data_IF_556024683158
#
_entry.id   IF_556024683158
#
_cell.length_a   1.000
_cell.length_b   1.000
_cell.length_c   1.000
_cell.angle_alpha   90.00
_cell.angle_beta   90.00
_cell.angle_gamma   90.00
#
_symmetry.space_group_name_H-M   'P 1'
#
loop_
_entity.id
_entity.type
_entity.pdbx_description
1 polymer ?
#
# COMPACT_ATOMS: atom_id res chain seq x y z
N UNK A 1 23.09 28.10 23.26
CA UNK A 1 21.53 27.78 23.57
C UNK A 1 20.19 29.14 23.20
N UNK A 2 19.28 28.61 22.37
CA UNK A 2 18.71 29.47 21.88
C UNK A 2 17.70 29.30 23.40
N UNK A 3 17.22 30.69 23.53
CA UNK A 3 16.06 31.04 24.58
C UNK A 3 15.33 29.71 24.62
N UNK A 4 14.77 29.42 23.33
CA UNK A 4 13.64 28.39 23.25
C UNK A 4 13.94 27.18 23.96
N UNK A 5 15.39 26.64 23.52
CA UNK A 5 15.97 25.23 24.29
C UNK A 5 15.89 25.11 25.69
N UNK A 6 15.96 26.76 26.39
CA UNK A 6 16.07 26.40 27.50
C UNK A 6 14.67 26.59 28.47
N UNK A 7 13.63 27.39 27.60
CA UNK A 7 12.33 27.04 28.53
C UNK A 7 11.48 25.73 28.22
N UNK A 8 12.12 25.06 26.78
CA UNK A 8 11.56 23.80 26.32
C UNK A 8 11.81 22.91 27.62
N UNK A 9 13.30 23.05 27.96
CA UNK A 9 13.67 22.39 29.27
C UNK A 9 13.08 22.18 30.17
N UNK A 10 13.09 23.76 30.77
CA UNK A 10 12.13 24.23 32.00
C UNK A 10 10.94 23.58 31.89
N UNK A 11 9.94 23.57 31.27
CA UNK A 11 9.04 22.89 30.65
C UNK A 11 8.47 21.42 30.87
N UNK A 12 9.73 21.09 30.14
CA UNK A 12 10.03 19.83 30.22
C UNK A 12 10.07 19.07 31.54
N UNK A 13 11.16 19.71 33.02
CA UNK A 13 11.08 19.57 34.09
C UNK A 13 9.76 19.80 35.17
N UNK A 14 9.34 20.70 34.73
CA UNK A 14 7.83 21.20 35.30
C UNK A 14 7.06 20.07 35.42
N UNK A 15 6.31 19.18 33.79
CA UNK A 15 6.10 18.36 33.38
C UNK A 15 6.40 16.93 34.38
N UNK A 16 8.14 16.68 34.62
CA UNK A 16 8.03 16.01 35.64
C UNK A 16 7.95 15.77 36.97
N UNK A 17 8.04 17.14 37.55
CA UNK A 17 7.69 16.85 38.92
C UNK A 17 6.12 17.19 38.99
N UNK A 18 5.08 17.31 37.82
CA UNK A 18 3.75 17.24 38.14
C UNK A 18 3.04 15.49 38.30
N UNK A 19 3.97 15.06 37.42
CA UNK A 19 3.86 13.76 36.92
C UNK A 19 4.40 12.99 38.32
N UNK A 20 5.62 13.40 39.04
CA UNK A 20 6.06 12.46 40.11
C UNK A 20 4.82 13.55 41.60
N UNK A 21 4.50 14.40 41.13
CA UNK A 21 3.19 15.04 42.35
C UNK A 21 2.61 13.86 42.67
N UNK A 22 1.84 13.95 40.99
CA UNK A 22 0.72 13.28 40.67
C UNK A 22 0.85 11.32 41.12
N UNK A 23 1.72 11.35 41.04
CA UNK A 23 2.09 9.67 41.65
C UNK A 23 2.00 9.45 43.10
N UNK A 24 2.61 10.34 43.46
CA UNK A 24 2.82 10.76 45.53
C UNK A 24 1.54 11.14 45.79
N UNK A 25 0.32 11.64 44.76
CA UNK A 25 -0.63 12.22 45.56
C UNK A 25 -1.67 10.97 45.59
N UNK A 26 -1.60 10.01 44.26
CA UNK A 26 -1.81 8.70 44.02
C UNK A 26 -1.59 7.65 45.03
N UNK A 27 -0.29 7.56 45.98
CA UNK A 27 0.29 6.61 46.53
C UNK A 27 -0.37 7.21 48.10
N UNK A 28 -0.75 8.18 48.39
CA UNK A 28 -1.23 8.61 49.46
C UNK A 28 -2.86 8.61 49.86
N UNK A 29 -3.33 8.61 48.69
CA UNK A 29 -4.85 8.92 48.83
C UNK A 29 -5.25 7.24 48.98
N UNK A 30 -4.80 6.14 48.27
CA UNK A 30 -4.86 4.60 47.98
C UNK A 30 -4.27 3.79 48.72
N UNK A 31 -5.36 3.03 49.27
CA UNK A 31 -4.68 1.55 49.83
C UNK A 31 -3.80 0.53 49.05
N UNK A 32 -2.92 -0.02 49.40
CA UNK A 32 -2.25 -0.97 48.38
C UNK A 32 -3.17 -1.95 47.72
N UNK A 33 -4.24 -2.31 47.98
CA UNK A 33 -5.51 -3.12 47.39
C UNK A 33 -6.04 -1.78 46.31
N UNK A 34 -6.66 -1.34 46.87
CA UNK A 34 -7.44 -0.32 45.82
C UNK A 34 -6.44 0.12 44.48
N UNK A 35 -5.18 0.00 45.01
CA UNK A 35 -4.02 0.12 43.73
C UNK A 35 -4.26 -0.65 42.43
N UNK A 36 -3.95 -2.05 43.40
CA UNK A 36 -3.63 -3.37 42.27
C UNK A 36 -4.98 -3.37 42.01
N UNK A 37 -6.00 -2.71 42.24
CA UNK A 37 -7.26 -3.37 41.48
C UNK A 37 -7.26 -2.50 40.40
N UNK A 38 -7.52 -1.11 40.75
CA UNK A 38 -7.12 -0.23 39.87
C UNK A 38 -5.97 -0.41 38.48
N UNK A 39 -4.77 -0.68 39.13
CA UNK A 39 -3.69 -1.07 37.76
C UNK A 39 -4.73 -2.44 36.74
N UNK A 40 -5.44 -3.33 37.91
CA UNK A 40 -5.90 -4.57 36.93
C UNK A 40 -6.90 -3.67 36.21
N UNK A 41 -8.27 -2.64 36.41
CA UNK A 41 -8.88 -2.25 35.75
C UNK A 41 -9.03 -1.34 34.76
N UNK A 42 -7.54 -0.54 34.60
CA UNK A 42 -6.95 0.46 34.40
C UNK A 42 -6.29 -0.43 33.13
N UNK A 43 -5.27 -1.81 33.48
CA UNK A 43 -5.28 -2.51 32.09
C UNK A 43 -6.03 -3.44 31.20
N UNK A 44 -6.94 -3.96 32.08
CA UNK A 44 -8.40 -4.24 31.33
C UNK A 44 -8.67 -3.15 30.11
N UNK A 45 -9.04 -1.98 30.45
CA UNK A 45 -9.58 -0.92 29.94
C UNK A 45 -8.41 -0.61 28.65
N UNK A 46 -7.18 -0.80 28.80
CA UNK A 46 -6.35 -0.55 27.95
C UNK A 46 -6.31 -1.26 26.82
N UNK A 47 -6.49 -3.23 27.37
CA UNK A 47 -6.53 -4.38 26.67
C UNK A 47 -7.63 -3.57 25.62
N UNK A 48 -8.59 -3.62 26.27
CA UNK A 48 -10.21 -3.50 25.46
C UNK A 48 -10.07 -2.37 24.48
N UNK A 49 -9.78 -1.08 24.76
CA UNK A 49 -9.10 0.18 23.94
C UNK A 49 -8.14 -0.62 22.56
N UNK A 50 -7.36 -1.11 23.22
CA UNK A 50 -6.56 -1.73 21.71
C UNK A 50 -7.22 -2.53 21.03
N UNK A 51 -7.65 -3.65 21.55
CA UNK A 51 -8.59 -4.59 20.69
C UNK A 51 -9.63 -3.71 20.03
N UNK A 52 -10.56 -2.36 20.27
CA UNK A 52 -11.36 -2.00 19.35
C UNK A 52 -10.54 -0.86 18.25
N UNK A 53 -9.51 -0.51 18.78
CA UNK A 53 -8.79 0.17 18.08
C UNK A 53 -7.73 -0.42 17.17
N UNK A 54 -7.42 -1.47 17.07
CA UNK A 54 -6.51 -2.83 16.24
C UNK A 54 -8.16 -3.35 15.29
N UNK A 55 -9.38 -3.36 15.65
CA UNK A 55 -10.60 -4.02 14.77
C UNK A 55 -10.97 -2.29 13.62
N UNK A 56 -10.80 -1.01 14.31
CA UNK A 56 -11.24 0.04 14.15
C UNK A 56 -10.29 0.45 12.43
N UNK A 57 -8.72 -0.16 13.20
CA UNK A 57 -7.75 -0.08 12.44
C UNK A 57 -7.65 -0.79 11.13
N UNK A 58 -8.32 -1.98 11.22
CA UNK A 58 -7.86 -3.27 10.31
C UNK A 58 -8.99 -2.97 9.42
N UNK A 59 -10.57 -2.32 10.16
CA UNK A 59 -11.21 -2.20 9.01
C UNK A 59 -10.92 -0.98 8.09
N UNK A 60 -9.93 -0.49 8.39
CA UNK A 60 -10.16 1.35 7.50
C UNK A 60 -9.37 1.34 5.90
N UNK A 61 -10.12 2.25 5.52
CA UNK A 61 -9.96 1.99 3.94
C UNK A 61 -8.36 2.45 3.76
N UNK A 62 -7.45 3.00 4.45
CA UNK A 62 -6.56 3.43 4.40
C UNK A 62 -5.55 2.05 5.17
N UNK A 63 -6.22 1.11 5.75
CA UNK A 63 -5.56 -0.51 5.80
C UNK A 63 -5.41 -1.15 4.85
N UNK A 64 -7.05 -1.24 3.96
CA UNK A 64 -7.03 -2.00 2.81
C UNK A 64 -5.88 -1.46 1.84
N UNK A 65 -6.23 -0.12 1.82
CA UNK A 65 -4.95 0.76 0.36
C UNK A 65 -3.51 0.09 0.47
N UNK A 66 -2.85 0.11 2.00
CA UNK A 66 -1.89 -0.55 2.47
C UNK A 66 -1.48 -1.88 2.17
N UNK A 67 -2.94 -2.92 2.36
CA UNK A 67 -2.79 -4.33 2.22
C UNK A 67 -2.88 -4.67 0.46
N UNK A 68 -4.05 -3.79 -0.13
CA UNK A 68 -3.49 -4.46 -1.74
C UNK A 68 -2.13 -3.50 -2.46
N UNK A 69 -1.83 -2.80 -1.67
CA UNK A 69 -0.03 -1.80 -2.01
C UNK A 69 0.93 -3.29 -1.19
N UNK A 70 0.36 -4.28 -0.76
CA UNK A 70 1.63 -5.20 -0.63
C UNK A 70 2.12 -4.45 0.88
N UNK A 71 1.89 -4.27 1.24
CA UNK A 71 2.23 -3.40 2.23
C UNK A 71 1.77 -3.67 4.05
N UNK A 72 1.61 -4.82 4.22
CA UNK A 72 0.66 -5.13 5.08
C UNK A 72 1.32 -4.92 6.20
N UNK A 73 2.60 -4.58 6.52
CA UNK A 73 3.60 -3.82 7.96
C UNK A 73 2.78 -3.08 8.04
N UNK A 74 2.32 -1.83 7.80
CA UNK A 74 2.07 -0.75 7.65
C UNK A 74 0.46 -0.18 7.72
N UNK A 75 -0.32 -0.25 9.01
CA UNK A 75 -1.58 0.02 9.48
C UNK A 75 -1.97 1.69 9.33
N UNK A 76 -3.17 1.96 9.65
CA UNK A 76 -3.72 3.11 9.60
C UNK A 76 -2.54 3.62 11.02
N UNK A 77 -3.14 2.77 12.07
CA UNK A 77 -2.23 3.40 12.97
C UNK A 77 -0.65 4.08 13.41
N UNK A 78 0.03 2.92 12.60
CA UNK A 78 1.69 3.26 12.47
C UNK A 78 1.88 4.18 11.45
N UNK A 79 1.24 4.29 10.26
CA UNK A 79 1.19 5.37 9.43
C UNK A 79 0.99 6.68 10.34
N UNK A 80 -0.08 6.98 11.30
CA UNK A 80 -0.29 8.29 11.50
C UNK A 80 0.94 8.38 12.83
N UNK A 81 1.37 7.36 13.61
CA UNK A 81 2.50 7.66 14.26
C UNK A 81 3.77 8.68 12.83
N UNK A 82 4.45 7.60 12.38
CA UNK A 82 4.88 8.63 11.38
C UNK A 82 4.71 9.37 10.56
N UNK A 83 3.58 9.83 10.43
CA UNK A 83 2.85 11.26 10.01
C UNK A 83 3.05 12.10 11.26
N UNK A 84 2.50 11.66 12.82
CA UNK A 84 2.90 12.41 13.55
C UNK A 84 4.28 12.96 13.91
N UNK A 85 5.51 11.97 14.05
CA UNK A 85 6.83 11.81 13.94
C UNK A 85 7.11 12.61 13.17
N UNK A 86 6.64 12.73 11.98
CA UNK A 86 7.71 13.59 10.42
C UNK A 86 7.34 15.43 11.07
N UNK A 87 5.96 15.15 11.01
CA UNK A 87 5.24 16.50 11.73
C UNK A 87 6.43 17.22 12.47
N UNK A 88 6.18 16.95 13.71
CA UNK A 88 6.97 16.97 15.07
C UNK A 88 8.18 17.70 14.32
N UNK A 89 8.89 16.51 14.02
CA UNK A 89 10.38 17.07 13.44
C UNK A 89 10.86 18.07 12.63
N UNK A 90 9.55 17.68 11.36
CA UNK A 90 9.54 19.51 10.44
C UNK A 90 9.42 20.85 11.35
N UNK A 91 8.44 20.55 12.43
CA UNK A 91 7.91 21.71 13.01
C UNK A 91 9.12 22.34 14.23
N UNK A 92 10.20 20.60 14.63
CA UNK A 92 11.38 21.46 15.44
C UNK A 92 12.22 22.10 14.54
N UNK A 93 12.51 21.29 13.26
CA UNK A 93 13.48 22.20 12.03
C UNK A 93 13.29 23.88 12.09
N UNK A 94 11.93 23.91 11.39
CA UNK A 94 11.36 24.90 11.22
C UNK A 94 11.69 26.68 12.76
N UNK A 95 11.22 25.88 13.50
CA UNK A 95 11.37 26.49 15.04
C UNK A 95 13.00 27.40 15.07
N UNK A 96 13.67 26.16 14.71
CA UNK A 96 15.27 26.88 15.12
C UNK A 96 15.52 27.08 13.77
N UNK A 97 15.30 27.32 12.73
CA UNK A 97 15.87 27.59 10.93
C UNK A 97 14.73 28.95 10.54
N UNK A 98 13.50 29.48 10.97
CA UNK A 98 12.66 30.23 10.11
C UNK A 98 11.67 30.90 10.70
N UNK A 99 10.77 32.10 9.76
CA UNK A 99 10.20 33.03 10.61
C UNK A 99 8.71 32.20 10.61
N UNK A 100 7.48 32.81 11.35
CA UNK A 100 6.30 32.46 10.98
C UNK A 100 5.71 31.86 10.12
N UNK A 101 5.54 32.79 9.05
CA UNK A 101 5.31 32.44 7.90
C UNK A 101 5.45 31.31 7.23
N UNK A 102 6.66 30.75 7.37
CA UNK A 102 6.96 29.12 6.65
C UNK A 102 6.62 28.47 7.26
N UNK A 103 6.32 28.28 8.71
CA UNK A 103 5.84 27.34 9.88
C UNK A 103 4.16 26.92 8.97
N UNK A 104 3.67 27.93 8.94
CA UNK A 104 1.98 27.63 8.50
C UNK A 104 1.76 27.31 7.18
N UNK A 105 2.72 27.52 6.21
CA UNK A 105 3.02 26.97 4.73
C UNK A 105 3.48 25.74 4.95
N UNK A 106 4.56 25.06 5.86
CA UNK A 106 4.86 23.99 6.17
C UNK A 106 3.62 23.02 6.64
N UNK A 107 2.84 23.49 7.89
CA UNK A 107 1.74 22.83 7.94
C UNK A 107 0.40 22.68 7.19
N UNK A 108 0.01 23.51 6.16
CA UNK A 108 -0.99 23.29 5.07
C UNK A 108 -0.34 22.27 4.21
N UNK A 109 1.22 22.75 3.80
CA UNK A 109 1.66 21.50 2.50
C UNK A 109 1.61 19.89 3.27
N UNK A 110 2.15 19.99 4.90
CA UNK A 110 2.21 18.85 5.07
C UNK A 110 0.73 17.90 5.46
N UNK A 111 -0.22 18.82 5.55
CA UNK A 111 -1.19 17.93 5.90
C UNK A 111 -2.05 17.64 4.46
N UNK A 112 -1.55 18.41 3.65
CA UNK A 112 -2.18 17.92 1.67
C UNK A 112 -1.83 16.78 1.45
N UNK A 113 0.01 16.72 1.61
CA UNK A 113 0.82 15.94 0.75
C UNK A 113 0.34 14.57 1.45
N UNK A 114 0.42 14.33 2.93
CA UNK A 114 0.24 13.42 3.53
C UNK A 114 -1.29 12.68 3.95
N UNK A 115 -2.08 13.64 3.62
CA UNK A 115 -3.41 12.80 4.28
C UNK A 115 -4.22 12.10 2.79
N UNK A 116 -4.01 10.67 3.49
CA UNK A 116 -4.29 9.86 2.35
C UNK A 116 -5.58 9.37 2.13
N UNK A 117 -6.21 10.09 2.88
CA UNK A 117 -7.92 10.33 2.46
C UNK A 117 -8.28 10.97 1.38
N UNK A 118 -6.99 12.23 1.33
CA UNK A 118 -7.31 13.01 -0.34
C UNK A 118 -6.52 12.18 -0.93
N UNK A 119 -7.21 12.36 -2.26
CA UNK A 119 -7.05 11.64 -3.82
C UNK A 119 -6.05 12.36 -4.58
N UNK A 120 -5.59 13.60 -4.35
CA UNK A 120 -4.44 14.06 -4.86
C UNK A 120 -3.11 14.06 -4.03
N UNK A 121 -3.09 13.39 -2.20
CA UNK A 121 -2.08 13.26 -1.73
C UNK A 121 -1.23 12.58 -2.49
N UNK A 122 -0.05 12.67 -2.00
CA UNK A 122 1.34 11.97 -2.22
C UNK A 122 1.62 10.32 -2.34
N UNK A 123 0.45 10.24 -1.05
CA UNK A 123 1.32 8.92 -0.32
C UNK A 123 -0.28 8.25 -1.18
N UNK A 124 -1.50 9.18 -1.11
CA UNK A 124 -2.71 8.13 -2.23
C UNK A 124 -1.87 7.85 -3.57
N UNK A 125 -1.27 8.41 -4.14
CA UNK A 125 -1.05 8.60 -5.56
C UNK A 125 0.07 7.65 -5.44
N UNK A 126 0.81 7.93 -4.46
CA UNK A 126 2.24 6.61 -4.38
C UNK A 126 1.17 4.90 -4.47
N UNK A 127 0.51 4.89 -3.82
CA UNK A 127 -0.16 3.92 -2.95
C UNK A 127 -0.85 3.10 -4.43
N UNK A 128 -1.87 3.99 -5.34
CA UNK A 128 -2.22 3.60 -6.26
C UNK A 128 -1.29 3.18 -7.30
N UNK A 129 -0.39 3.57 -7.05
CA UNK A 129 0.31 3.78 -9.11
C UNK A 129 1.36 1.90 -7.78
N UNK A 130 1.44 2.28 -6.66
CA UNK A 130 2.19 0.36 -6.24
C UNK A 130 1.23 -0.49 -6.78
N UNK A 131 -0.50 -0.33 -6.17
CA UNK A 131 -1.42 -1.56 -6.33
C UNK A 131 -1.49 -1.52 -7.76
N UNK A 132 -1.46 -0.50 -8.53
CA UNK A 132 -1.69 -0.66 -10.34
C UNK A 132 -0.38 -1.27 -10.73
N UNK A 133 0.29 -1.11 -10.02
CA UNK A 133 1.88 -1.86 -10.76
C UNK A 133 1.84 -2.93 -10.49
N UNK A 134 1.48 -3.92 -9.37
CA UNK A 134 1.78 -5.24 -8.66
C UNK A 134 0.29 -5.77 -10.01
N UNK A 135 -0.81 -5.27 -9.95
CA UNK A 135 -2.00 -5.83 -10.63
C UNK A 135 -1.44 -6.27 -12.38
N UNK A 136 -0.87 -4.95 -12.56
CA UNK A 136 -0.07 -5.37 -14.03
C UNK A 136 0.65 -6.28 -13.74
N UNK A 137 1.44 -6.28 -13.43
CA UNK A 137 2.42 -7.82 -13.17
C UNK A 137 1.62 -8.72 -12.48
N UNK A 138 0.99 -9.35 -11.68
CA UNK A 138 -0.17 -10.44 -12.04
C UNK A 138 -0.44 -10.86 -13.02
N UNK A 139 -1.47 -9.66 -13.89
CA UNK A 139 -1.93 -9.93 -15.33
C UNK A 139 -0.92 -10.73 -16.18
N UNK A 140 0.75 -9.70 -16.60
CA UNK A 140 1.70 -10.41 -16.52
C UNK A 140 2.07 -11.86 -16.77
N UNK A 141 2.36 -12.13 -15.41
CA UNK A 141 2.29 -13.28 -15.02
C UNK A 141 1.61 -14.14 -15.73
N UNK A 142 -0.10 -14.22 -15.55
CA UNK A 142 -1.00 -14.89 -16.05
C UNK A 142 -0.96 -15.54 -17.84
N UNK A 143 -0.83 -14.00 -18.20
CA UNK A 143 -0.09 -14.52 -19.83
C UNK A 143 0.91 -15.25 -20.25
N UNK A 144 1.48 -15.20 -19.02
CA UNK A 144 2.97 -15.75 -18.78
C UNK A 144 2.52 -17.50 -18.63
N UNK A 145 1.71 -18.10 -17.92
CA UNK A 145 0.89 -19.16 -17.17
C UNK A 145 -0.32 -19.50 -18.39
N UNK A 146 -0.51 -18.91 -19.31
CA UNK A 146 -1.50 -19.25 -20.39
C UNK A 146 -0.62 -19.86 -21.56
N UNK A 147 0.35 -18.95 -21.38
CA UNK A 147 1.60 -19.48 -22.78
C UNK A 147 2.12 -20.78 -22.15
N UNK A 148 2.26 -21.24 -21.00
CA UNK A 148 3.23 -22.28 -20.48
C UNK A 148 2.11 -23.29 -20.81
N UNK A 149 0.92 -23.56 -20.21
CA UNK A 149 0.00 -24.49 -20.47
C UNK A 149 0.16 -24.56 -21.83
N UNK A 150 -0.01 -23.62 -22.29
CA UNK A 150 -0.04 -23.99 -24.02
C UNK A 150 1.02 -25.15 -24.51
N UNK A 151 2.26 -24.32 -24.40
CA UNK A 151 3.36 -24.89 -24.19
C UNK A 151 3.58 -26.22 -23.92
N UNK A 152 3.13 -26.35 -22.76
CA UNK A 152 3.17 -27.87 -21.80
C UNK A 152 2.18 -28.87 -22.79
N UNK A 153 0.70 -28.62 -22.97
CA UNK A 153 -0.47 -29.25 -23.69
C UNK A 153 0.30 -29.46 -24.84
N UNK A 154 1.09 -28.80 -25.75
CA UNK A 154 1.76 -28.89 -27.11
C UNK A 154 2.64 -29.92 -27.29
N UNK A 155 3.44 -29.83 -26.04
CA UNK A 155 4.67 -30.94 -25.72
C UNK A 155 4.16 -32.10 -25.04
N UNK A 156 3.01 -32.06 -24.58
CA UNK A 156 2.77 -33.48 -24.04
C UNK A 156 2.09 -34.28 -24.57
N UNK A 157 2.86 -35.98 -24.88
CA UNK A 157 2.35 -36.92 -25.84
C UNK A 157 0.88 -37.61 -24.84
N UNK A 158 0.64 -36.92 -23.97
CA UNK A 158 -0.55 -37.95 -22.96
C UNK A 158 -1.46 -37.09 -23.38
N UNK A 159 -2.37 -38.43 -23.57
CA UNK A 159 -4.21 -37.76 -23.86
C UNK A 159 -4.54 -37.16 -22.81
N UNK A 160 -4.18 -37.76 -21.38
CA UNK A 160 -4.76 -37.28 -19.90
C UNK A 160 -4.07 -36.23 -19.89
N UNK A 161 -4.38 -35.16 -18.92
CA UNK A 161 -3.82 -34.09 -18.60
C UNK A 161 -3.88 -34.06 -17.23
N UNK A 162 -2.91 -34.50 -16.57
CA UNK A 162 -2.85 -34.14 -14.81
C UNK A 162 -2.28 -33.25 -14.65
N UNK A 163 -3.52 -31.77 -14.59
CA UNK A 163 -3.58 -30.29 -13.69
C UNK A 163 -2.19 -29.97 -13.01
N UNK A 164 -2.07 -30.73 -11.70
CA UNK A 164 -1.16 -30.72 -10.92
C UNK A 164 0.23 -31.15 -10.91
N UNK A 165 0.35 -32.01 -11.94
CA UNK A 165 1.88 -31.55 -12.75
C UNK A 165 2.20 -30.40 -13.19
N UNK A 166 1.50 -29.83 -14.24
CA UNK A 166 1.64 -28.83 -15.23
C UNK A 166 1.48 -27.58 -14.45
N UNK A 167 0.31 -27.50 -13.18
CA UNK A 167 0.46 -26.20 -12.26
C UNK A 167 2.03 -26.35 -11.75
N UNK A 168 2.39 -27.48 -11.51
CA UNK A 168 3.66 -27.80 -10.40
C UNK A 168 5.12 -27.03 -11.22
N UNK A 169 4.92 -27.69 -12.28
CA UNK A 169 5.97 -27.20 -13.50
C UNK A 169 6.10 -25.84 -13.36
N UNK A 170 5.13 -24.94 -13.45
CA UNK A 170 4.96 -23.76 -13.66
C UNK A 170 5.05 -22.58 -12.82
N UNK A 171 5.03 -23.03 -11.63
CA UNK A 171 5.00 -22.54 -9.83
C UNK A 171 6.84 -21.74 -10.12
N UNK A 172 7.46 -22.48 -10.46
CA UNK A 172 9.22 -21.70 -10.72
C UNK A 172 9.35 -20.62 -11.38
N UNK A 173 8.03 -19.99 -12.30
CA UNK A 173 7.91 -18.89 -13.10
C UNK A 173 7.44 -17.84 -12.79
N UNK A 174 6.69 -18.01 -12.00
CA UNK A 174 5.20 -17.38 -11.05
C UNK A 174 5.86 -17.03 -9.63
N UNK A 175 5.66 -15.38 -9.62
CA UNK A 175 5.99 -14.92 -8.47
C UNK A 175 4.60 -14.19 -7.70
N UNK A 176 4.20 -13.35 -8.49
CA UNK A 176 2.91 -12.34 -7.88
C UNK A 176 1.64 -13.68 -7.65
N UNK A 177 1.19 -14.15 -8.88
CA UNK A 177 0.14 -15.45 -8.97
C UNK A 177 0.76 -16.62 -8.10
N UNK A 178 1.66 -16.72 -7.49
CA UNK A 178 2.36 -18.41 -6.79
C UNK A 178 1.50 -18.63 -5.35
N UNK A 179 0.87 -17.23 -5.12
CA UNK A 179 0.55 -17.66 -4.00
C UNK A 179 -1.02 -18.26 -4.40
N UNK A 180 -1.79 -17.66 -4.77
CA UNK A 180 -2.82 -17.57 -5.39
C UNK A 180 -3.11 -19.61 -6.28
N UNK A 181 -2.23 -19.67 -7.14
CA UNK A 181 -1.26 -21.23 -7.73
C UNK A 181 -1.85 -21.89 -6.77
N UNK A 182 -1.21 -22.02 -5.04
CA UNK A 182 -0.56 -22.70 -4.73
C UNK A 182 -1.84 -22.84 -3.95
N UNK A 183 -2.76 -22.29 -3.47
CA UNK A 183 -4.21 -22.41 -2.94
C UNK A 183 -5.29 -22.93 -3.74
N UNK A 184 -5.00 -22.87 -4.99
CA UNK A 184 -5.97 -23.51 -6.28
C UNK A 184 -5.26 -24.54 -5.97
N UNK A 185 -4.33 -25.44 -6.36
CA UNK A 185 -3.41 -26.37 -6.31
C UNK A 185 -4.32 -27.39 -5.21
N UNK A 186 -4.18 -26.56 -3.52
CA UNK A 186 -4.40 -27.20 -2.32
C UNK A 186 -5.86 -27.35 -2.21
N UNK A 187 -7.14 -26.43 -3.05
CA UNK A 187 -8.37 -26.51 -3.17
C UNK A 187 -9.12 -27.81 -4.09
N UNK A 188 -8.13 -27.75 -5.20
CA UNK A 188 -8.78 -28.67 -6.22
C UNK A 188 -9.24 -29.40 -6.00
N UNK A 189 -8.15 -30.13 -5.29
CA UNK A 189 -8.41 -31.82 -4.73
C UNK A 189 -10.26 -31.87 -4.01
N UNK A 190 -10.17 -30.90 -3.50
CA UNK A 190 -11.51 -30.93 -3.02
C UNK A 190 -12.65 -30.64 -4.13
N UNK A 191 -12.52 -29.63 -4.83
CA UNK A 191 -13.43 -28.85 -5.52
C UNK A 191 -12.75 -27.93 -6.97
N UNK A 192 -12.51 -29.09 -7.73
CA UNK A 192 -11.97 -28.18 -9.13
C UNK A 192 -12.62 -26.63 -9.45
N UNK A 193 -13.51 -26.74 -9.29
CA UNK A 193 -14.76 -25.48 -9.78
C UNK A 193 -14.76 -24.71 -8.59
N UNK A 194 -14.69 -25.01 -7.18
CA UNK A 194 -14.54 -23.95 -6.39
C UNK A 194 -13.33 -23.63 -6.13
N UNK A 195 -12.14 -23.92 -6.57
CA UNK A 195 -10.76 -23.43 -6.70
C UNK A 195 -10.90 -22.14 -7.65
N UNK A 196 -11.47 -22.56 -8.80
CA UNK A 196 -11.35 -21.91 -10.48
C UNK A 196 -11.66 -20.61 -9.41
N UNK A 197 -13.06 -20.49 -9.05
CA UNK A 197 -13.85 -19.39 -8.67
C UNK A 197 -13.25 -18.83 -7.38
N UNK A 198 -12.66 -19.36 -6.57
CA UNK A 198 -11.55 -18.70 -5.58
C UNK A 198 -10.11 -18.21 -5.85
N UNK A 199 -9.90 -18.77 -7.16
CA UNK A 199 -8.63 -17.99 -8.05
C UNK A 199 -9.16 -16.50 -8.77
N UNK A 200 -10.54 -16.98 -9.94
CA UNK A 200 -11.09 -15.69 -10.07
C UNK A 200 -10.87 -14.60 -9.34
N UNK A 201 -11.96 -14.60 -8.11
CA UNK A 201 -12.03 -13.69 -6.78
C UNK A 201 -10.74 -13.59 -6.29
N UNK A 202 -9.24 -13.59 -6.25
CA UNK A 202 -8.54 -13.77 -5.64
C UNK A 202 -7.68 -12.70 -6.54
N UNK A 203 -7.47 -12.33 -8.22
CA UNK A 203 -6.54 -12.14 -9.08
C UNK A 203 -7.65 -11.04 -9.84
N UNK A 204 -8.48 -11.17 -9.89
CA UNK A 204 -9.59 -10.14 -10.55
C UNK A 204 -9.61 -10.22 -12.35
N UNK A 205 -10.50 -9.56 -12.91
CA UNK A 205 -10.57 -9.69 -14.72
C UNK A 205 -10.74 -10.77 -15.40
N UNK A 206 -11.18 -10.53 -16.07
CA UNK A 206 -11.58 -11.68 -17.30
C UNK A 206 -10.34 -12.82 -17.54
N UNK A 207 -9.25 -12.36 -17.49
CA UNK A 207 -7.93 -13.24 -17.64
C UNK A 207 -7.66 -14.19 -16.70
N UNK A 208 -7.96 -13.86 -15.48
CA UNK A 208 -8.03 -14.52 -14.11
C UNK A 208 -9.10 -15.42 -14.43
N UNK A 209 -10.75 -15.19 -14.93
CA UNK A 209 -11.60 -15.75 -15.37
C UNK A 209 -11.69 -17.28 -15.72
N UNK A 210 -11.50 -16.84 -17.26
CA UNK A 210 -11.27 -17.56 -17.85
C UNK A 210 -10.21 -18.89 -17.46
N UNK A 211 -8.43 -17.91 -16.82
CA UNK A 211 -8.06 -19.56 -16.34
C UNK A 211 -8.24 -20.08 -15.61
N UNK A 212 -9.03 -19.47 -14.49
CA UNK A 212 -9.90 -20.19 -13.57
C UNK A 212 -10.55 -21.26 -14.08
N UNK A 213 -11.50 -21.09 -14.95
CA UNK A 213 -12.68 -22.25 -15.46
C UNK A 213 -11.68 -22.94 -16.56
N UNK A 214 -10.80 -22.42 -17.21
CA UNK A 214 -10.02 -23.38 -17.76
C UNK A 214 -9.13 -24.38 -17.06
N UNK A 215 -8.24 -24.44 -16.09
CA UNK A 215 -7.89 -25.19 -15.21
C UNK A 215 -8.98 -25.85 -14.52
N UNK A 216 -10.33 -25.50 -14.13
CA UNK A 216 -11.58 -26.16 -13.40
C UNK A 216 -11.72 -27.59 -14.45
N UNK A 217 -11.83 -26.79 -15.88
CA UNK A 217 -12.36 -27.59 -16.83
C UNK A 217 -10.92 -28.73 -17.16
N UNK A 218 -10.25 -28.45 -16.90
CA UNK A 218 -9.11 -29.16 -17.69
C UNK A 218 -8.85 -30.66 -17.62
N UNK A 219 -9.42 -31.26 -16.36
CA UNK A 219 -9.56 -32.79 -15.75
C UNK A 219 -11.10 -33.47 -16.94
N UNK A 220 -11.62 -32.71 -17.50
CA UNK A 220 -12.82 -33.15 -18.25
C UNK A 220 -12.18 -33.11 -19.70
N UNK A 221 -11.39 -32.72 -20.37
CA UNK A 221 -11.33 -32.30 -21.32
C UNK A 221 -9.76 -32.93 -21.50
N UNK A 222 -10.32 -34.08 -23.40
CA UNK A 222 -9.25 -34.12 -24.06
C UNK A 222 -8.03 -32.97 -24.15
N UNK A 223 -6.69 -33.16 -24.30
CA UNK A 223 -5.81 -32.59 -24.86
C UNK A 223 -6.25 -31.74 -26.07
N UNK A 224 -6.66 -32.38 -27.01
CA UNK A 224 -7.03 -31.42 -28.72
C UNK A 224 -7.89 -30.46 -28.16
N UNK A 225 -9.06 -30.88 -27.53
CA UNK A 225 -10.45 -30.06 -26.85
C UNK A 225 -9.45 -28.52 -26.22
N UNK A 226 -8.66 -29.05 -25.27
CA UNK A 226 -7.76 -27.77 -24.50
C UNK A 226 -7.33 -27.13 -25.48
N UNK A 227 -6.44 -27.64 -26.17
CA UNK A 227 -5.69 -26.91 -27.19
C UNK A 227 -6.78 -25.95 -28.06
N UNK A 228 -7.62 -26.39 -28.43
CA UNK A 228 -8.42 -25.53 -29.00
C UNK A 228 -9.44 -24.78 -28.43
N UNK A 229 -9.27 -24.87 -27.20
CA UNK A 229 -10.07 -23.60 -26.36
C UNK A 229 -8.72 -22.33 -25.70
N UNK A 230 -7.48 -23.19 -25.97
CA UNK A 230 -6.90 -22.25 -25.95
C UNK A 230 -5.93 -21.58 -26.74
N UNK A 231 -6.73 -21.87 -28.31
CA UNK A 231 -5.96 -21.39 -29.58
C UNK A 231 -7.37 -19.91 -29.50
N UNK A 232 -8.29 -20.78 -29.43
CA UNK A 232 -9.94 -19.86 -29.64
C UNK A 232 -9.60 -18.06 -28.48
N UNK A 233 -8.72 -18.65 -27.69
CA UNK A 233 -8.46 -17.65 -26.38
C UNK A 233 -7.15 -16.54 -27.15
N UNK A 234 -6.28 -17.41 -27.72
CA UNK A 234 -4.99 -16.37 -28.29
C UNK A 234 -5.00 -15.58 -28.39
N UNK A 235 -6.25 -14.91 -29.20
CA UNK A 235 -6.09 -13.87 -29.88
C UNK A 235 -6.61 -12.50 -29.06
N UNK A 236 -7.75 -13.19 -28.56
CA UNK A 236 -8.34 -12.44 -26.97
C UNK A 236 -7.12 -11.81 -25.65
N UNK A 237 -6.50 -12.67 -25.70
CA UNK A 237 -5.26 -12.61 -24.79
C UNK A 237 -3.61 -11.64 -25.39
N UNK A 238 -3.54 -11.82 -26.60
CA UNK A 238 -2.40 -11.41 -27.32
C UNK A 238 -3.45 -9.65 -27.88
N UNK A 239 -4.43 -9.40 -28.00
CA UNK A 239 -5.17 -7.88 -28.09
C UNK A 239 -4.73 -6.98 -26.60
N UNK A 240 -5.25 -8.27 -25.55
CA UNK A 240 -5.45 -7.36 -24.26
C UNK A 240 -3.80 -6.88 -23.19
N UNK A 241 -2.85 -8.30 -23.99
CA UNK A 241 -1.45 -7.74 -23.63
C UNK A 241 -0.98 -6.74 -24.36
N UNK A 242 -1.42 -6.46 -25.84
CA UNK A 242 -1.05 -5.57 -26.86
C UNK A 242 -1.52 -3.91 -25.96
N UNK A 243 -2.54 -3.79 -25.78
CA UNK A 243 -3.73 -2.54 -25.31
C UNK A 243 -2.85 -2.44 -23.80
N UNK A 244 -2.31 -3.60 -23.06
CA UNK A 244 -1.78 -3.19 -21.55
C UNK A 244 -0.20 -2.46 -21.77
N UNK A 245 0.57 -2.78 -22.97
CA UNK A 245 1.54 -2.49 -23.14
C UNK A 245 1.29 -1.02 -23.83
N UNK A 246 1.01 -0.43 -24.64
CA UNK A 246 0.16 0.24 -25.08
C UNK A 246 -0.20 1.48 -23.94
N UNK A 247 -1.01 1.11 -22.95
CA UNK A 247 -1.05 1.79 -21.62
C UNK A 247 -0.36 2.29 -21.29
N UNK A 248 0.77 1.32 -20.57
CA UNK A 248 2.07 1.29 -19.99
C UNK A 248 2.92 2.36 -20.81
N UNK A 249 3.28 2.42 -21.99
CA UNK A 249 3.95 2.98 -22.85
C UNK A 249 2.98 4.92 -22.98
N UNK A 250 2.24 5.22 -22.81
CA UNK A 250 1.36 6.40 -23.03
C UNK A 250 0.92 6.94 -21.40
N UNK A 251 0.89 5.88 -20.09
CA UNK A 251 1.64 6.07 -18.97
C UNK A 251 2.99 6.97 -18.55
N UNK A 252 4.32 5.95 -19.47
CA UNK A 252 5.47 6.71 -18.68
C UNK A 252 5.30 8.18 -20.16
N UNK A 253 5.11 8.00 -21.12
CA UNK A 253 5.06 9.30 -22.10
C UNK A 253 3.92 10.35 -20.98
N UNK A 254 3.58 10.11 -20.78
CA UNK A 254 1.99 11.28 -19.68
C UNK A 254 2.92 11.72 -18.24
N UNK A 255 3.92 10.57 -18.11
CA UNK A 255 4.82 10.68 -16.49
C UNK A 255 5.77 11.68 -16.67
N UNK A 256 6.32 11.91 -18.46
CA UNK A 256 7.72 12.74 -18.78
C UNK A 256 7.21 14.04 -18.78
N UNK A 257 6.15 13.69 -19.61
CA UNK A 257 5.19 15.19 -20.06
C UNK A 257 4.90 16.12 -18.20
N UNK A 258 4.36 15.39 -17.28
CA UNK A 258 4.14 15.91 -16.17
C UNK A 258 5.28 15.76 -15.45
N UNK A 259 6.32 15.84 -15.52
CA UNK A 259 7.68 15.82 -14.95
C UNK A 259 8.68 17.63 -15.56
N UNK A 260 8.54 17.37 -16.71
CA UNK A 260 8.58 18.37 -17.60
C UNK A 260 7.86 19.65 -17.61
N UNK A 261 6.68 19.41 -17.12
CA UNK A 261 5.54 20.48 -16.99
C UNK A 261 6.04 21.41 -15.97
N UNK A 262 5.89 20.27 -14.51
CA UNK A 262 6.23 20.99 -13.26
C UNK A 262 7.50 21.45 -13.06
N UNK A 263 8.69 20.58 -13.87
CA UNK A 263 9.75 21.51 -13.45
C UNK A 263 9.91 22.80 -13.92
N UNK A 264 9.34 23.45 -15.34
CA UNK A 264 9.08 24.25 -15.36
C UNK A 264 8.24 25.47 -14.50
N UNK A 265 6.93 25.12 -14.08
CA UNK A 265 6.51 25.73 -12.90
C UNK A 265 7.03 26.09 -11.95
N UNK A 266 7.80 25.38 -11.40
CA UNK A 266 8.97 25.68 -10.23
C UNK A 266 9.86 26.30 -10.51
N UNK A 267 10.66 26.29 -11.64
CA UNK A 267 11.53 27.06 -12.65
C UNK A 267 11.22 28.38 -12.09
N UNK A 268 9.66 28.53 -12.96
CA UNK A 268 9.45 29.92 -13.09
C UNK A 268 9.07 30.79 -11.48
N UNK A 269 8.50 29.97 -10.78
CA UNK A 269 8.23 30.50 -9.42
C UNK A 269 9.27 30.37 -8.74
N UNK A 270 10.10 29.58 -8.62
CA UNK A 270 11.54 30.35 -7.94
C UNK A 270 11.99 31.68 -8.49
N UNK A 271 11.71 31.73 -9.63
CA UNK A 271 12.72 32.82 -10.38
C UNK A 271 11.57 34.08 -9.84
N UNK A 272 10.34 34.15 -9.30
CA UNK A 272 9.09 34.93 -9.34
C UNK A 272 9.40 34.90 -7.50
N UNK A 273 10.07 34.05 -7.43
CA UNK A 273 10.07 34.81 -5.56
C UNK A 273 11.60 35.30 -5.10
N UNK A 274 12.21 34.84 -6.43
CA UNK A 274 13.79 35.81 -6.17
C UNK A 274 13.53 37.01 -6.92
N UNK A 275 13.19 37.23 -7.88
CA UNK A 275 12.47 38.90 -8.68
C UNK A 275 12.01 39.73 -7.07
N UNK A 276 10.88 38.93 -6.13
CA UNK A 276 10.06 39.40 -5.46
C UNK A 276 11.29 39.58 -4.31
N UNK A 277 11.90 39.31 -3.74
CA UNK A 277 13.23 39.37 -2.61
C UNK A 277 13.92 40.76 -2.91
N UNK A 278 14.28 40.45 -4.24
CA UNK A 278 15.40 42.09 -4.87
C UNK A 278 14.53 42.92 -4.67
N UNK A 279 13.19 43.15 -4.70
CA UNK A 279 12.53 44.15 -4.86
C UNK A 279 12.37 44.71 -3.93
N UNK A 280 11.86 43.59 -3.05
CA UNK A 280 11.31 44.13 -1.30
C UNK A 280 12.66 44.52 -0.32
N UNK A 281 13.92 44.39 -1.05
CA UNK A 281 15.48 44.73 -1.03
C UNK A 281 15.42 45.95 -1.04
N UNK A 282 15.11 46.13 -2.03
CA UNK A 282 15.45 47.58 -3.00
C UNK A 282 14.64 48.58 -2.40
N UNK A 283 13.09 48.25 -2.15
CA UNK A 283 12.31 49.38 -1.54
C UNK A 283 12.76 49.91 0.01
N UNK A 284 13.49 48.57 0.78
CA UNK A 284 13.88 49.10 1.82
C UNK A 284 15.33 49.49 2.45
N UNK A 285 15.88 49.85 1.64
CA UNK A 285 17.00 50.69 1.48
C UNK A 285 16.67 52.20 0.97
#
# INVERSE_FOLDING_TARGET
>A
MTAYVLTAIQYSVFILFVVLAMMRTYAALYSKEERRFMRHRMKRHLRKQNEITKKRTSESEITQLFKEAHLPWMTNYRFAVVRVVGLLSGMLYLSLTTTSTNTILFLVAWAVLTEPVFKFSLIRLYLARRVKKITEMKEGELFSLFAMLKTDLIGNTREEINVYHLLKDTLPYVHYIKPMLNQFMRQWRESPQLAGQNFEAALGGETAQFLGDFLAGLHRMDRDNALQVLEEQNEVFGHRRSEMLLQKAEVQRNSFYTFFFLSAFAVIGWFMWFMFQMTSQAMNM
#
